data_IF_046430084515
#
_entry.id   IF_046430084515
#
_cell.length_a   1.000
_cell.length_b   1.000
_cell.length_c   1.000
_cell.angle_alpha   90.00
_cell.angle_beta   90.00
_cell.angle_gamma   90.00
#
_symmetry.space_group_name_H-M   'P 1'
#
loop_
_entity.id
_entity.type
_entity.pdbx_description
1 polymer ?
#
# COMPACT_ATOMS: atom_id res chain seq x y z
N UNK A 1 0.51 -11.86 19.85
CA UNK A 1 1.26 -11.80 18.71
C UNK A 1 1.80 -10.05 18.56
N UNK A 2 2.83 -9.89 17.99
CA UNK A 2 2.93 -8.27 17.76
C UNK A 2 3.24 -7.94 15.92
N UNK A 3 3.32 -6.77 16.15
CA UNK A 3 2.77 -6.68 14.45
C UNK A 3 4.01 -6.22 13.44
N UNK A 4 4.05 -6.26 11.89
CA UNK A 4 5.28 -6.16 10.95
C UNK A 4 5.42 -4.63 11.05
N UNK A 5 6.70 -4.41 10.81
CA UNK A 5 6.73 -3.21 11.11
C UNK A 5 7.94 -2.67 9.53
N UNK A 6 8.62 -2.13 8.95
CA UNK A 6 9.39 -1.54 7.63
C UNK A 6 10.48 -2.39 7.87
N UNK A 7 11.20 -3.08 8.43
CA UNK A 7 12.02 -4.10 8.95
C UNK A 7 11.94 -5.67 8.26
N UNK A 8 10.67 -5.84 8.14
CA UNK A 8 10.40 -6.95 8.16
C UNK A 8 9.64 -7.21 6.55
N UNK A 9 10.02 -7.57 5.27
CA UNK A 9 9.20 -7.64 4.22
C UNK A 9 8.84 -9.01 3.39
N UNK A 10 9.04 -9.77 4.35
CA UNK A 10 8.32 -10.94 4.54
C UNK A 10 6.54 -10.99 3.54
N UNK A 11 6.12 -11.50 3.31
CA UNK A 11 4.53 -11.54 3.24
C UNK A 11 3.69 -12.56 4.24
N UNK A 12 2.72 -12.03 4.46
CA UNK A 12 1.96 -12.57 5.56
C UNK A 12 1.37 -14.07 4.41
N UNK A 13 0.63 -15.25 5.59
CA UNK A 13 0.02 -16.18 4.86
C UNK A 13 -1.47 -15.68 5.11
N UNK A 14 -2.39 -16.12 3.99
CA UNK A 14 -4.17 -16.38 3.98
C UNK A 14 -4.29 -17.81 3.94
N UNK A 15 -3.75 -18.87 3.92
CA UNK A 15 -3.79 -20.11 3.83
C UNK A 15 -3.02 -21.08 5.00
N UNK A 16 -3.60 -22.16 4.72
CA UNK A 16 -3.60 -23.28 6.23
C UNK A 16 -3.26 -22.87 7.36
N UNK A 17 -2.65 -23.19 8.22
CA UNK A 17 -2.22 -23.42 9.83
C UNK A 17 -1.80 -22.31 10.36
N UNK A 18 -0.42 -21.41 9.35
CA UNK A 18 0.03 -20.42 9.73
C UNK A 18 -0.88 -18.96 8.52
N UNK A 19 -2.40 -18.94 8.01
CA UNK A 19 -2.98 -18.05 8.06
C UNK A 19 -2.96 -17.22 9.07
N UNK A 20 -2.72 -15.66 8.76
CA UNK A 20 -2.85 -14.72 9.58
C UNK A 20 -1.18 -14.31 9.94
N UNK A 21 0.02 -15.00 10.00
CA UNK A 21 1.43 -15.10 9.91
C UNK A 21 2.26 -14.77 9.34
N UNK A 22 3.23 -14.03 9.35
CA UNK A 22 4.23 -14.27 8.38
C UNK A 22 5.69 -15.49 8.48
N UNK A 23 5.29 -16.54 7.57
CA UNK A 23 5.85 -17.59 7.80
C UNK A 23 7.43 -17.61 7.61
N UNK A 24 8.42 -18.18 7.92
CA UNK A 24 9.74 -17.89 8.01
C UNK A 24 10.03 -18.33 6.20
N UNK A 25 9.54 -19.71 5.78
CA UNK A 25 9.58 -19.95 4.79
C UNK A 25 8.45 -19.20 3.62
N UNK A 26 8.96 -18.29 3.06
CA UNK A 26 7.67 -17.67 1.96
C UNK A 26 6.94 -18.49 1.11
N UNK A 27 7.31 -19.80 0.93
CA UNK A 27 6.27 -20.54 0.04
C UNK A 27 5.17 -21.30 1.05
N UNK A 28 4.87 -20.97 1.66
CA UNK A 28 4.04 -20.82 2.96
C UNK A 28 3.37 -19.78 3.31
N UNK A 29 3.78 -18.43 2.43
CA UNK A 29 2.89 -17.13 2.19
C UNK A 29 1.95 -17.07 1.20
N UNK A 30 0.84 -16.05 1.02
CA UNK A 30 0.28 -15.72 -0.12
C UNK A 30 0.98 -15.90 -1.72
N UNK A 31 2.03 -15.51 -1.31
CA UNK A 31 2.90 -15.57 -2.93
C UNK A 31 3.36 -17.06 -3.00
N UNK A 32 2.99 -17.78 -2.59
CA UNK A 32 2.78 -19.31 -3.23
C UNK A 32 2.69 -19.54 -4.67
N UNK A 33 3.71 -20.10 -4.63
CA UNK A 33 3.96 -20.63 -6.42
C UNK A 33 4.90 -20.21 -6.95
N UNK A 34 4.96 -18.61 -7.02
CA UNK A 34 5.82 -17.51 -7.24
C UNK A 34 7.48 -17.76 -6.94
N UNK A 35 7.76 -18.54 -7.40
CA UNK A 35 9.56 -19.18 -7.49
C UNK A 35 10.42 -17.45 -6.95
N UNK A 36 10.00 -17.13 -8.21
CA UNK A 36 10.36 -15.67 -8.22
C UNK A 36 10.27 -15.28 -6.55
N UNK A 37 8.99 -14.52 -6.34
CA UNK A 37 8.70 -13.56 -5.42
C UNK A 37 9.37 -14.50 -3.62
N UNK A 38 9.19 -15.70 -3.52
CA UNK A 38 9.55 -16.56 -2.44
C UNK A 38 10.83 -16.20 -2.13
N UNK A 39 11.67 -16.83 -3.41
CA UNK A 39 13.03 -16.40 -3.07
C UNK A 39 13.43 -15.14 -2.88
N UNK A 40 12.89 -14.11 -3.06
CA UNK A 40 13.26 -13.08 -2.89
C UNK A 40 12.90 -12.43 -1.52
N UNK A 41 11.62 -13.36 -0.98
CA UNK A 41 11.02 -12.86 0.41
C UNK A 41 11.74 -13.67 1.63
N UNK A 42 12.17 -14.69 1.43
CA UNK A 42 13.30 -15.97 1.88
C UNK A 42 14.48 -15.20 2.44
N UNK A 43 15.31 -14.19 1.27
CA UNK A 43 16.11 -13.83 1.31
C UNK A 43 15.67 -12.51 2.34
N UNK A 44 14.52 -11.66 2.33
CA UNK A 44 14.24 -10.58 2.86
C UNK A 44 14.09 -10.92 4.32
N UNK A 45 13.60 -12.23 4.26
CA UNK A 45 13.05 -12.83 6.20
C UNK A 45 14.86 -13.22 6.48
N UNK A 46 16.04 -13.42 5.75
CA UNK A 46 17.17 -13.74 6.10
C UNK A 46 18.06 -12.93 6.78
N UNK A 47 17.36 -11.19 5.70
CA UNK A 47 18.35 -10.61 6.15
C UNK A 47 17.76 -9.58 7.45
N UNK A 48 16.60 -9.52 7.72
CA UNK A 48 15.79 -9.35 8.54
C UNK A 48 16.46 -9.81 10.11
N UNK A 49 16.75 -11.04 10.04
CA UNK A 49 17.37 -12.24 11.45
C UNK A 49 18.70 -11.67 11.39
N UNK A 50 19.32 -11.49 10.64
CA UNK A 50 20.74 -11.29 10.47
C UNK A 50 21.28 -9.79 10.91
N UNK A 51 21.08 -8.64 9.93
CA UNK A 51 21.30 -7.48 10.57
C UNK A 51 20.52 -7.53 11.62
N UNK A 52 19.47 -7.76 11.84
CA UNK A 52 18.67 -7.06 13.10
C UNK A 52 18.48 -8.00 13.82
N UNK A 53 19.41 -8.73 14.13
CA UNK A 53 19.23 -10.40 15.03
C UNK A 53 18.73 -9.50 16.48
N UNK A 54 19.14 -8.68 17.47
CA UNK A 54 18.77 -7.58 18.68
C UNK A 54 17.27 -7.34 18.43
N UNK A 55 16.45 -7.55 17.51
CA UNK A 55 15.39 -7.15 17.20
C UNK A 55 14.12 -7.87 16.67
N UNK A 56 14.63 -9.34 15.70
CA UNK A 56 13.78 -9.90 15.34
C UNK A 56 14.59 -11.88 15.32
N UNK A 57 13.56 -12.44 15.60
CA UNK A 57 13.91 -13.89 15.94
C UNK A 57 13.15 -15.04 15.19
N UNK A 58 13.62 -15.91 14.88
CA UNK A 58 12.21 -16.88 14.29
C UNK A 58 11.87 -17.40 16.12
N UNK A 59 10.21 -17.95 15.38
CA UNK A 59 9.68 -18.76 16.55
C UNK A 59 8.39 -19.91 15.59
N UNK A 60 9.00 -20.89 16.46
CA UNK A 60 7.81 -21.79 16.00
C UNK A 60 6.29 -21.91 16.12
N UNK A 61 5.83 -22.06 15.34
CA UNK A 61 4.17 -22.28 15.20
C UNK A 61 3.56 -23.36 16.60
N UNK A 62 2.71 -22.31 17.73
CA UNK A 62 2.17 -23.44 18.07
C UNK A 62 0.56 -22.28 18.10
N UNK A 63 -0.15 -23.38 18.15
CA UNK A 63 -2.06 -23.31 17.35
C UNK A 63 -2.58 -23.70 18.66
N UNK A 64 -3.70 -23.01 19.17
CA UNK A 64 -5.29 -23.24 20.04
C UNK A 64 -5.69 -24.23 19.12
N UNK A 65 -7.03 -25.01 19.85
CA UNK A 65 -8.23 -25.92 19.54
C UNK A 65 -9.02 -24.45 19.30
N UNK A 66 -8.98 -23.46 19.77
CA UNK A 66 -9.72 -22.11 19.70
C UNK A 66 -9.16 -21.50 17.92
N UNK A 67 -7.98 -21.40 17.89
CA UNK A 67 -7.90 -20.85 16.25
C UNK A 67 -7.66 -21.89 15.09
N UNK A 68 -7.85 -23.20 15.52
CA UNK A 68 -8.29 -24.38 14.35
C UNK A 68 -9.57 -24.37 14.21
N UNK A 69 -10.31 -24.26 14.95
CA UNK A 69 -11.90 -23.63 14.92
C UNK A 69 -11.98 -22.95 13.95
N UNK A 70 -11.50 -21.55 14.44
CA UNK A 70 -11.56 -20.63 13.87
C UNK A 70 -11.28 -20.59 12.24
N UNK A 71 -10.21 -20.92 11.92
CA UNK A 71 -9.52 -21.91 11.11
C UNK A 71 -10.48 -22.23 9.94
N UNK A 72 -10.44 -23.35 10.58
CA UNK A 72 -11.81 -24.23 9.60
C UNK A 72 -13.30 -23.73 9.92
N UNK A 73 -14.01 -23.08 10.55
CA UNK A 73 -15.04 -21.97 10.26
C UNK A 73 -14.70 -20.20 9.26
N UNK A 74 -13.64 -20.16 9.05
CA UNK A 74 -13.50 -19.56 7.52
C UNK A 74 -12.86 -20.38 6.89
N UNK A 75 -12.91 -21.57 6.45
CA UNK A 75 -12.75 -22.55 5.46
C UNK A 75 -11.66 -22.40 4.87
N UNK A 76 -10.11 -21.99 5.49
CA UNK A 76 -8.97 -22.33 5.31
C UNK A 76 -8.65 -23.30 5.25
N UNK A 77 -9.00 -24.06 6.26
CA UNK A 77 -8.39 -25.66 6.78
C UNK A 77 -9.68 -26.76 7.22
N UNK A 78 -9.48 -27.28 6.82
CA UNK A 78 -9.98 -28.96 7.72
C UNK A 78 -9.03 -29.59 8.40
N UNK A 79 -9.33 -29.67 9.86
CA UNK A 79 -9.10 -29.83 10.85
C UNK A 79 -9.69 -31.50 11.60
N UNK A 80 -8.63 -32.60 11.33
CA UNK A 80 -9.10 -34.26 11.66
C UNK A 80 -8.31 -33.86 13.48
N UNK A 81 -9.59 -34.37 14.46
CA UNK A 81 -9.50 -34.03 15.73
C UNK A 81 -8.78 -35.49 16.13
N UNK A 82 -8.82 -36.21 15.32
CA UNK A 82 -8.67 -37.54 15.57
C UNK A 82 -7.31 -38.31 15.04
N UNK A 83 -6.86 -37.76 13.79
CA UNK A 83 -5.39 -38.01 13.18
C UNK A 83 -4.30 -37.26 13.52
N UNK A 84 -5.07 -35.79 13.81
CA UNK A 84 -4.26 -34.43 14.01
C UNK A 84 -3.46 -33.98 12.86
N UNK A 85 -4.08 -34.22 11.72
CA UNK A 85 -3.71 -34.01 10.34
C UNK A 85 -4.66 -32.72 10.30
N UNK A 86 -3.71 -31.98 9.34
CA UNK A 86 -4.61 -30.52 8.74
C UNK A 86 -4.56 -30.60 7.01
N UNK A 87 -5.70 -30.34 6.52
CA UNK A 87 -5.61 -30.41 5.03
C UNK A 87 -5.89 -28.81 4.88
N UNK A 88 -5.08 -27.98 4.01
CA UNK A 88 -5.08 -26.92 3.86
C UNK A 88 -6.33 -27.23 2.34
N UNK A 89 -7.13 -25.82 2.24
CA UNK A 89 -8.33 -25.62 1.27
C UNK A 89 -8.46 -25.00 0.27
N UNK A 90 -6.94 -24.58 0.34
CA UNK A 90 -6.68 -23.35 -0.89
C UNK A 90 -5.04 -23.44 -1.34
N UNK A 91 -4.27 -22.21 -1.66
CA UNK A 91 -3.37 -22.47 -1.55
C UNK A 91 -2.45 -23.56 -1.05
N UNK A 92 -1.01 -24.25 -2.03
CA UNK A 92 -0.76 -25.25 -1.13
C UNK A 92 -1.37 -26.94 -1.40
N UNK A 93 -2.54 -26.74 -1.20
CA UNK A 93 -3.49 -27.87 -1.04
C UNK A 93 -2.41 -28.99 -2.42
N UNK A 94 -2.65 -30.03 -1.94
CA UNK A 94 -1.98 -31.19 -2.55
C UNK A 94 -0.34 -31.09 -2.94
N UNK A 95 0.06 -30.17 -2.20
CA UNK A 95 1.67 -29.65 -1.97
C UNK A 95 2.19 -29.41 -0.98
N UNK A 96 1.51 -29.33 0.08
CA UNK A 96 2.32 -29.62 1.11
C UNK A 96 1.02 -30.71 2.93
N UNK A 97 2.00 -31.29 3.35
CA UNK A 97 0.92 -32.15 4.37
C UNK A 97 1.39 -31.21 5.48
N UNK A 98 0.33 -30.93 6.62
CA UNK A 98 0.51 -30.65 7.96
C UNK A 98 0.13 -31.46 9.12
N UNK A 99 0.96 -31.47 10.26
CA UNK A 99 -0.29 -32.30 11.56
C UNK A 99 0.57 -31.36 12.58
N UNK A 100 -0.48 -31.81 13.53
CA UNK A 100 -0.58 -31.44 14.93
C UNK A 100 0.62 -32.17 16.09
N UNK A 101 1.42 -31.66 16.82
CA UNK A 101 2.36 -32.54 17.80
C UNK A 101 1.20 -31.80 19.36
N UNK A 102 0.73 -32.37 20.18
CA UNK A 102 0.12 -32.02 21.22
C UNK A 102 1.18 -31.59 22.42
N UNK A 103 1.08 -30.25 22.89
CA UNK A 103 1.86 -29.53 23.82
C UNK A 103 1.04 -28.86 24.56
N UNK A 104 1.99 -28.08 25.46
CA UNK A 104 1.71 -27.90 26.92
C UNK A 104 0.75 -26.01 26.56
N UNK A 105 0.99 -25.69 25.08
CA UNK A 105 0.66 -24.10 25.09
C UNK A 105 -0.46 -24.76 23.48
N UNK A 106 -0.61 -25.74 23.33
CA UNK A 106 -1.88 -26.12 22.02
C UNK A 106 -1.34 -27.16 21.58
N UNK A 107 -1.22 -27.32 20.36
CA UNK A 107 -0.12 -27.82 19.26
C UNK A 107 0.76 -27.19 18.40
N UNK A 108 2.05 -28.26 18.16
CA UNK A 108 3.25 -27.76 18.17
C UNK A 108 2.74 -27.90 16.25
N UNK A 109 3.08 -27.34 15.17
CA UNK A 109 2.53 -27.50 13.64
C UNK A 109 4.04 -28.06 13.18
N UNK A 110 3.74 -29.08 12.70
CA UNK A 110 4.63 -29.32 11.38
C UNK A 110 4.11 -29.69 9.82
N UNK A 111 5.06 -29.31 9.25
CA UNK A 111 4.87 -29.59 7.69
C UNK A 111 5.61 -30.23 6.96
N UNK A 112 5.75 -30.97 5.62
CA UNK A 112 6.32 -31.29 4.58
C UNK A 112 5.92 -30.96 3.49
N UNK A 113 7.04 -30.77 2.20
CA UNK A 113 6.64 -31.02 0.70
C UNK A 113 6.10 -32.07 0.71
N UNK A 114 4.96 -32.49 0.07
CA UNK A 114 3.76 -33.54 -0.46
C UNK A 114 4.49 -33.51 -2.07
N UNK A 115 5.57 -34.89 -1.81
CA UNK A 115 6.14 -35.51 -3.09
C UNK A 115 5.89 -37.20 -3.29
N UNK A 116 5.50 -37.24 -4.58
CA UNK A 116 4.69 -39.01 -4.81
C UNK A 116 5.48 -39.76 -4.80
N UNK A 117 6.94 -39.91 -4.79
CA UNK A 117 8.08 -40.65 -4.68
C UNK A 117 8.83 -41.16 -3.69
N UNK A 118 9.19 -39.77 -2.68
CA UNK A 118 9.88 -39.82 -1.85
C UNK A 118 8.77 -38.68 -0.47
N UNK A 119 8.37 -38.85 0.42
CA UNK A 119 7.96 -37.72 1.03
C UNK A 119 9.44 -37.20 2.30
N UNK A 120 9.27 -36.25 1.98
CA UNK A 120 10.12 -35.27 2.95
C UNK A 120 10.24 -35.32 4.32
N UNK A 121 11.22 -35.41 5.22
CA UNK A 121 11.22 -35.31 6.57
C UNK A 121 10.12 -33.74 7.11
N UNK A 122 9.34 -34.24 7.92
CA UNK A 122 8.80 -33.46 8.61
C UNK A 122 9.35 -32.12 9.46
N UNK A 123 9.53 -30.98 8.77
CA UNK A 123 9.82 -29.77 9.55
C UNK A 123 8.96 -29.01 10.52
N UNK A 124 9.23 -28.46 11.78
CA UNK A 124 8.99 -27.55 11.99
C UNK A 124 8.32 -26.36 11.65
N UNK A 125 6.76 -26.09 11.97
CA UNK A 125 6.78 -24.43 11.09
C UNK A 125 7.33 -23.63 11.86
N UNK A 126 8.21 -22.86 11.05
CA UNK A 126 9.12 -21.70 11.82
C UNK A 126 8.23 -19.88 11.16
N UNK A 127 7.72 -19.23 12.14
CA UNK A 127 7.37 -18.19 11.85
C UNK A 127 8.54 -16.60 12.24
N UNK A 128 8.31 -15.46 11.26
CA UNK A 128 9.02 -14.36 11.33
C UNK A 128 8.43 -13.83 13.31
N UNK A 129 9.27 -13.29 13.80
CA UNK A 129 8.75 -13.21 15.08
C UNK A 129 9.61 -11.68 15.71
N UNK A 130 9.37 -10.94 16.61
CA UNK A 130 9.77 -10.12 17.29
C UNK A 130 10.16 -9.91 18.44
N UNK A 131 11.29 -9.17 18.92
CA UNK A 131 11.48 -9.20 20.43
C UNK A 131 10.42 -8.55 21.55
N UNK A 132 9.61 -8.57 21.88
CA UNK A 132 9.09 -7.83 22.82
C UNK A 132 9.24 -8.02 24.41
N UNK A 133 9.67 -7.18 24.99
CA UNK A 133 9.89 -7.31 26.50
C UNK A 133 10.60 -8.81 27.02
N UNK A 134 12.00 -9.13 26.19
CA UNK A 134 12.44 -10.48 26.05
C UNK A 134 11.60 -11.34 25.87
N UNK A 135 10.59 -11.45 25.34
CA UNK A 135 9.55 -12.65 24.66
C UNK A 135 9.31 -12.52 22.92
N UNK A 136 9.92 -13.28 22.21
CA UNK A 136 9.60 -13.95 21.11
C UNK A 136 8.22 -13.54 20.60
N UNK A 137 7.28 -12.65 19.96
CA UNK A 137 6.20 -12.87 19.71
C UNK A 137 6.01 -12.93 17.92
N UNK A 138 5.35 -13.81 17.60
CA UNK A 138 5.13 -14.06 15.79
C UNK A 138 4.55 -12.78 15.70
N UNK A 139 4.98 -12.87 14.70
CA UNK A 139 4.20 -11.46 13.51
C UNK A 139 3.07 -11.72 12.93
N UNK A 140 2.59 -11.34 12.80
CA UNK A 140 1.01 -10.77 11.86
C UNK A 140 0.85 -8.98 11.36
N UNK A 141 -0.02 -8.59 10.06
CA UNK A 141 0.11 -7.78 9.61
C UNK A 141 -0.15 -6.66 10.54
N UNK A 142 0.47 -5.76 10.18
CA UNK A 142 -0.18 -4.35 11.16
C UNK A 142 -0.78 -3.57 10.42
N UNK A 143 -1.88 -2.55 10.95
CA UNK A 143 -2.14 -1.63 10.41
C UNK A 143 -2.34 -0.27 9.47
N UNK A 144 -1.99 -0.70 8.41
CA UNK A 144 -1.46 0.10 6.92
C UNK A 144 -2.36 1.17 7.09
N UNK A 145 -2.29 2.85 7.60
CA UNK A 145 -2.67 3.72 7.21
C UNK A 145 -2.83 4.16 5.68
N UNK A 146 -4.44 3.82 5.24
CA UNK A 146 -3.98 4.78 3.88
C UNK A 146 -3.84 6.33 4.07
N UNK A 147 -3.96 6.87 4.95
CA UNK A 147 -4.47 8.12 4.68
C UNK A 147 -5.12 8.95 6.63
N UNK A 148 -3.99 10.16 6.89
CA UNK A 148 -4.87 10.67 7.87
C UNK A 148 -5.19 11.88 7.81
N UNK A 149 -6.29 12.47 7.76
CA UNK A 149 -7.03 13.81 7.44
C UNK A 149 -7.33 14.84 9.13
N UNK A 150 -6.38 15.17 9.42
CA UNK A 150 -6.38 16.19 10.87
C UNK A 150 -7.00 17.34 10.01
N UNK A 151 -7.99 17.23 11.28
CA UNK A 151 -8.54 18.88 10.73
C UNK A 151 -7.80 20.32 10.59
N UNK A 152 -7.76 20.93 10.03
CA UNK A 152 -6.71 22.21 9.77
C UNK A 152 -6.31 22.95 10.76
N UNK A 153 -7.43 23.15 11.79
CA UNK A 153 -7.28 23.72 13.06
C UNK A 153 -6.16 23.34 14.10
N UNK A 154 -6.28 21.82 13.77
CA UNK A 154 -5.30 21.17 14.73
C UNK A 154 -3.60 21.07 14.54
N UNK A 155 -3.42 21.43 13.28
CA UNK A 155 -2.27 21.44 12.88
C UNK A 155 -1.89 23.43 12.18
N UNK A 156 -2.56 23.86 12.52
CA UNK A 156 -2.33 25.31 12.13
C UNK A 156 -2.89 26.24 13.03
N UNK A 157 -2.30 26.80 14.09
CA UNK A 157 -2.84 27.67 15.11
C UNK A 157 -3.44 29.05 14.81
N UNK A 158 -4.38 30.01 15.08
CA UNK A 158 -5.05 30.99 14.80
C UNK A 158 -4.26 31.84 14.58
N UNK A 159 -3.02 31.97 15.47
CA UNK A 159 -1.96 33.12 16.12
C UNK A 159 -1.44 32.95 14.80
N UNK A 160 -0.59 31.96 14.41
CA UNK A 160 -0.23 31.62 13.00
C UNK A 160 -0.64 31.76 11.85
N UNK A 161 -2.18 32.02 11.39
CA UNK A 161 -2.92 32.32 10.75
C UNK A 161 -2.71 34.19 10.52
N UNK A 162 -2.78 34.40 11.93
CA UNK A 162 -2.82 36.16 11.66
C UNK A 162 -1.44 36.48 11.42
N UNK A 163 -0.84 36.03 12.10
CA UNK A 163 0.68 36.16 11.40
C UNK A 163 1.27 35.82 10.17
N UNK A 164 0.56 34.77 9.39
CA UNK A 164 0.89 35.28 7.88
C UNK A 164 -0.49 36.01 7.66
N UNK A 165 -1.23 36.96 7.80
CA UNK A 165 -2.03 37.65 7.60
C UNK A 165 -1.66 38.99 7.65
N UNK A 166 -0.35 39.00 8.56
CA UNK A 166 -0.15 40.70 8.85
C UNK A 166 0.55 41.51 8.01
N UNK A 167 0.98 40.73 7.08
CA UNK A 167 2.07 41.56 5.51
C UNK A 167 0.45 41.30 4.67
N UNK A 168 -0.15 43.01 4.42
CA UNK A 168 -0.70 43.13 3.07
C UNK A 168 -0.48 42.70 2.04
N UNK A 169 0.74 43.09 1.56
CA UNK A 169 1.67 42.70 -0.01
C UNK A 169 1.60 41.24 -0.06
N UNK A 170 1.94 40.24 1.27
CA UNK A 170 2.43 39.04 1.39
C UNK A 170 1.57 37.82 1.96
N UNK A 171 0.67 38.63 1.89
CA UNK A 171 -0.46 37.77 2.52
C UNK A 171 -0.59 36.44 2.17
N UNK A 172 -1.34 36.16 0.66
CA UNK A 172 -1.34 34.97 0.12
C UNK A 172 0.43 34.32 0.00
N UNK A 173 1.10 34.82 -0.08
CA UNK A 173 2.32 33.93 -0.08
C UNK A 173 2.97 33.69 1.06
N UNK A 174 2.44 34.36 2.20
CA UNK A 174 2.90 33.80 3.57
C UNK A 174 1.83 32.69 4.34
N UNK A 175 0.57 32.66 3.83
CA UNK A 175 -0.38 31.52 3.83
C UNK A 175 -0.47 30.64 3.30
N UNK A 176 -0.11 30.61 1.78
CA UNK A 176 0.99 29.30 0.90
C UNK A 176 2.11 28.62 1.39
N UNK A 177 2.77 29.54 1.60
CA UNK A 177 4.32 29.22 2.54
C UNK A 177 3.30 28.56 4.27
N UNK A 178 2.79 28.80 4.85
CA UNK A 178 2.22 28.55 6.32
C UNK A 178 1.21 26.86 5.66
N UNK A 179 0.52 26.73 4.79
CA UNK A 179 0.02 25.56 4.38
C UNK A 179 1.18 24.45 3.58
N UNK A 180 1.85 25.19 3.00
CA UNK A 180 2.78 23.81 2.29
C UNK A 180 3.91 23.36 3.16
N UNK A 181 4.17 24.09 4.62
CA UNK A 181 5.13 24.19 5.31
C UNK A 181 4.44 23.33 6.51
N UNK A 182 3.36 23.40 6.90
CA UNK A 182 2.83 22.54 8.39
C UNK A 182 1.80 22.05 7.83
N UNK A 183 0.65 22.33 7.10
CA UNK A 183 -0.64 20.97 7.06
C UNK A 183 -0.47 19.80 5.73
N UNK A 184 0.61 20.46 4.99
CA UNK A 184 0.66 19.43 3.51
C UNK A 184 1.92 19.11 4.07
N UNK A 185 2.89 19.95 5.01
CA UNK A 185 4.76 18.95 5.45
C UNK A 185 5.53 18.79 4.42
N UNK A 186 5.26 19.65 3.60
CA UNK A 186 5.98 18.88 1.90
C UNK A 186 7.25 18.59 1.91
N UNK A 187 8.19 19.08 2.63
CA UNK A 187 9.47 19.07 2.72
C UNK A 187 9.86 17.76 3.76
N UNK A 188 9.52 17.63 4.79
CA UNK A 188 9.62 16.59 5.51
C UNK A 188 9.22 14.92 5.38
N UNK A 189 8.05 15.29 3.97
CA UNK A 189 7.56 14.02 3.11
C UNK A 189 8.53 13.71 2.41
N UNK A 190 9.52 14.52 1.95
CA UNK A 190 10.97 13.88 1.35
C UNK A 190 11.79 13.13 1.91
N UNK A 191 11.84 13.56 3.04
CA UNK A 191 13.05 13.08 4.28
C UNK A 191 12.30 11.18 4.00
N UNK A 192 13.02 10.77 4.34
CA UNK A 192 12.81 8.80 4.94
C UNK A 192 13.12 8.92 6.34
N UNK A 193 12.20 9.10 7.18
CA UNK A 193 12.90 8.32 8.45
C UNK A 193 13.03 6.70 8.63
N UNK A 194 14.12 6.39 9.38
CA UNK A 194 14.41 4.72 9.22
C UNK A 194 12.91 4.14 9.96
N UNK A 195 12.28 4.48 10.37
CA UNK A 195 11.42 3.49 11.56
C UNK A 195 10.34 3.90 10.84
N UNK A 196 9.63 5.06 10.78
CA UNK A 196 7.99 5.48 10.30
C UNK A 196 8.00 5.80 8.88
N UNK A 197 9.66 5.78 7.97
CA UNK A 197 9.30 6.35 6.60
C UNK A 197 9.23 7.52 6.05
N UNK A 198 8.19 8.08 5.44
CA UNK A 198 7.93 9.48 5.13
C UNK A 198 6.96 9.63 5.68
N UNK A 199 6.87 10.97 6.49
CA UNK A 199 5.71 11.46 6.98
C UNK A 199 5.62 12.78 7.37
N UNK A 200 4.63 13.45 7.41
CA UNK A 200 4.57 14.40 7.41
C UNK A 200 4.65 15.07 9.21
N UNK A 201 5.11 16.10 9.45
CA UNK A 201 5.47 16.33 11.08
C UNK A 201 4.51 15.83 11.95
N UNK A 202 2.95 16.00 11.58
CA UNK A 202 1.78 15.58 12.48
C UNK A 202 1.70 14.28 12.68
N UNK A 203 2.32 13.54 11.24
CA UNK A 203 1.82 12.06 11.71
C UNK A 203 2.26 11.32 12.72
N UNK A 204 3.30 11.12 13.09
CA UNK A 204 4.24 10.32 14.67
C UNK A 204 2.95 10.63 15.58
N UNK A 205 2.44 12.04 16.25
CA UNK A 205 1.55 12.14 17.06
C UNK A 205 0.12 10.97 16.81
N UNK A 206 -0.28 11.19 15.83
CA UNK A 206 -1.66 9.80 15.38
C UNK A 206 -1.38 8.68 15.40
N UNK A 207 0.15 8.32 14.45
CA UNK A 207 0.52 6.99 15.37
C UNK A 207 0.44 6.43 16.70
N UNK A 208 1.40 7.26 17.73
CA UNK A 208 1.32 7.11 18.98
C UNK A 208 0.13 7.30 19.60
N UNK A 209 -0.79 7.90 19.31
CA UNK A 209 -1.94 8.14 19.84
C UNK A 209 -3.26 6.40 19.78
N UNK A 210 -2.82 6.29 18.29
CA UNK A 210 -3.66 5.17 18.07
C UNK A 210 -2.90 3.79 18.58
N UNK A 211 -1.54 3.97 18.64
CA UNK A 211 -0.92 2.59 20.11
C UNK A 211 -0.95 2.42 21.00
N UNK A 212 -1.04 3.96 21.63
CA UNK A 212 -1.78 4.17 22.87
C UNK A 212 -3.30 4.08 23.18
N UNK A 213 -3.81 3.89 22.49
CA UNK A 213 -5.42 3.24 22.72
C UNK A 213 -5.67 1.86 22.19
N UNK A 214 -4.85 1.39 21.46
CA UNK A 214 -4.78 0.04 21.58
C UNK A 214 -4.02 -0.98 22.50
N UNK A 215 -3.33 -0.27 23.04
CA UNK A 215 -2.99 -0.62 24.10
C UNK A 215 -3.33 -0.39 25.21
N UNK A 216 -4.19 0.63 25.90
CA UNK A 216 -5.53 1.02 26.89
C UNK A 216 -6.35 0.18 26.47
N UNK A 217 -6.51 -0.79 25.32
CA UNK A 217 -7.52 -1.72 25.15
C UNK A 217 -7.09 -3.20 25.28
N UNK A 218 -6.06 -3.42 25.79
CA UNK A 218 -4.94 -4.74 26.51
C UNK A 218 -4.22 -5.43 25.17
N UNK A 219 -3.85 -4.36 24.05
CA UNK A 219 -2.65 -5.50 23.33
C UNK A 219 -1.36 -5.17 24.09
N UNK A 220 -0.78 -6.08 23.98
CA UNK A 220 -0.06 -6.49 24.61
C UNK A 220 1.53 -6.62 23.64
N UNK A 221 1.39 -6.43 22.27
CA UNK A 221 2.09 -7.04 21.16
C UNK A 221 3.30 -6.01 20.60
N UNK A 222 3.11 -4.43 21.50
CA UNK A 222 4.11 -3.16 20.84
C UNK A 222 2.65 -2.44 20.18
N UNK A 223 3.32 -1.93 18.99
CA UNK A 223 3.00 -1.19 18.12
C UNK A 223 1.89 -1.89 17.05
N UNK A 224 0.86 -1.36 17.20
CA UNK A 224 -0.28 -1.71 15.42
C UNK A 224 -0.29 -1.34 14.47
N UNK A 225 0.56 0.12 14.66
CA UNK A 225 0.23 0.90 13.06
C UNK A 225 1.74 1.21 13.35
N UNK A 226 3.14 0.91 12.46
CA UNK A 226 4.59 1.25 12.66
C UNK A 226 5.08 2.04 11.68
N UNK A 227 4.16 2.78 10.52
CA UNK A 227 4.84 3.40 9.85
C UNK A 227 3.85 4.13 9.32
N UNK A 228 3.85 5.74 8.90
CA UNK A 228 2.95 7.06 8.07
C UNK A 228 2.40 6.25 6.87
N UNK A 229 1.69 6.79 6.71
CA UNK A 229 0.43 6.55 5.65
C UNK A 229 0.99 6.23 4.11
N UNK A 230 0.00 5.71 3.33
CA UNK A 230 0.00 5.11 2.09
C UNK A 230 -0.04 6.18 1.09
N UNK A 231 -0.07 7.34 1.37
CA UNK A 231 0.38 8.70 0.58
C UNK A 231 1.53 9.13 0.75
N UNK A 232 1.95 8.45 1.05
CA UNK A 232 3.67 8.70 1.18
C UNK A 232 5.21 7.74 0.91
N UNK A 233 4.10 6.72 0.33
CA UNK A 233 4.71 5.64 0.10
C UNK A 233 5.59 5.64 -1.48
N UNK A 234 6.39 5.70 -1.44
CA UNK A 234 7.67 5.18 -2.98
C UNK A 234 6.67 4.05 -3.51
N UNK A 235 6.33 3.29 -3.25
CA UNK A 235 6.03 2.36 -4.39
C UNK A 235 4.64 2.04 -3.43
N UNK A 236 3.36 2.84 -4.22
CA UNK A 236 2.44 2.62 -3.75
C UNK A 236 1.46 1.26 -4.17
N UNK A 237 0.52 1.25 -2.69
CA UNK A 237 -0.09 -0.03 -3.34
C UNK A 237 -1.68 0.40 -4.01
N UNK A 238 -2.31 -0.32 -4.44
CA UNK A 238 -4.09 -0.25 -4.83
C UNK A 238 -4.73 -1.02 -4.37
N UNK A 239 -5.74 -0.57 -3.52
CA UNK A 239 -6.53 -0.95 -2.46
C UNK A 239 -7.85 -0.94 -3.74
N UNK A 240 -8.56 -2.50 -3.43
CA UNK A 240 -10.04 -1.63 -4.19
C UNK A 240 -10.97 -1.06 -3.12
N UNK A 241 -10.85 -1.56 -1.38
CA UNK A 241 -11.52 -1.42 -0.69
C UNK A 241 -10.50 -0.68 0.70
N UNK A 242 -11.68 0.18 1.10
CA UNK A 242 -10.75 0.94 2.45
C UNK A 242 -11.71 1.77 3.51
N UNK A 243 -11.34 0.95 4.61
CA UNK A 243 -11.52 1.57 6.02
C UNK A 243 -11.75 2.90 6.41
N UNK A 244 -12.66 3.35 6.38
CA UNK A 244 -12.70 5.00 6.97
C UNK A 244 -13.11 5.15 8.36
N UNK A 245 -12.54 6.09 9.46
CA UNK A 245 -13.31 6.30 10.64
C UNK A 245 -13.25 7.66 10.27
N UNK A 246 -14.70 8.21 10.48
CA UNK A 246 -15.18 9.44 10.32
C UNK A 246 -14.72 10.43 11.77
N UNK A 247 -14.75 11.78 11.58
CA UNK A 247 -14.08 12.66 13.01
C UNK A 247 -15.66 12.09 14.16
N UNK A 248 -16.90 11.85 14.07
CA UNK A 248 -17.92 11.46 14.81
C UNK A 248 -17.96 9.80 14.54
N UNK A 249 -16.98 9.60 14.78
CA UNK A 249 -16.75 7.83 14.70
C UNK A 249 -17.66 6.90 13.82
N UNK A 250 -18.44 7.53 12.80
CA UNK A 250 -18.85 6.59 11.80
C UNK A 250 -17.74 5.51 11.47
N UNK A 251 -18.12 4.43 11.16
CA UNK A 251 -17.44 3.65 10.26
C UNK A 251 -18.21 3.42 8.62
N UNK A 252 -17.36 3.69 7.76
CA UNK A 252 -17.13 2.64 6.38
C UNK A 252 -16.48 2.47 5.83
N UNK A 253 -16.87 1.51 4.72
CA UNK A 253 -16.22 0.93 3.53
C UNK A 253 -16.37 0.96 2.46
N UNK A 254 -15.45 1.48 1.68
CA UNK A 254 -15.61 1.94 0.08
C UNK A 254 -15.54 0.11 -0.56
N UNK A 255 -16.14 0.35 -1.58
CA UNK A 255 -16.14 -1.10 -2.53
C UNK A 255 -15.36 -1.03 -3.64
N UNK A 256 -14.98 0.49 -4.32
CA UNK A 256 -13.97 0.47 -5.37
C UNK A 256 -13.16 1.82 -5.11
N UNK A 257 -12.22 1.86 -5.93
CA UNK A 257 -11.35 3.35 -6.09
C UNK A 257 -12.12 4.51 -6.17
N UNK A 258 -13.26 4.17 -6.83
CA UNK A 258 -13.56 5.82 -7.53
C UNK A 258 -14.39 5.81 -5.77
N UNK A 259 -15.43 4.79 -5.18
CA UNK A 259 -15.70 5.44 -3.80
C UNK A 259 -14.53 6.20 -2.77
N UNK A 260 -13.95 5.52 -3.12
CA UNK A 260 -12.21 6.19 -1.94
C UNK A 260 -12.23 7.71 -2.51
N UNK A 261 -12.23 7.84 -3.44
CA UNK A 261 -11.52 9.32 -4.05
C UNK A 261 -12.97 10.13 -3.76
N UNK A 262 -14.46 10.11 -3.95
CA UNK A 262 -15.22 10.27 -3.59
C UNK A 262 -15.45 10.75 -2.19
N UNK A 263 -14.95 10.12 -1.45
CA UNK A 263 -14.83 9.98 -0.07
C UNK A 263 -13.71 10.98 0.27
N UNK A 264 -12.55 11.03 0.12
CA UNK A 264 -11.46 11.91 0.35
C UNK A 264 -12.10 13.41 0.10
N UNK A 265 -12.61 13.59 -1.76
CA UNK A 265 -12.98 14.96 -1.78
C UNK A 265 -14.63 15.66 -0.84
N UNK A 266 -14.66 14.61 -0.64
CA UNK A 266 -15.83 14.96 0.56
C UNK A 266 -15.40 15.70 1.72
N UNK A 267 -14.28 14.83 2.25
CA UNK A 267 -13.25 15.20 3.45
C UNK A 267 -12.51 16.66 3.13
N UNK A 268 -12.07 17.09 2.08
CA UNK A 268 -11.58 17.63 1.33
C UNK A 268 -12.12 19.36 1.92
N UNK A 269 -13.34 19.43 1.65
CA UNK A 269 -14.55 20.31 1.76
C UNK A 269 -14.79 21.09 2.83
N UNK A 270 -14.48 19.63 4.01
CA UNK A 270 -14.63 19.60 5.35
C UNK A 270 -13.16 20.50 6.42
N UNK A 271 -13.14 21.57 5.61
CA UNK A 271 -11.21 21.66 6.45
C UNK A 271 -10.44 20.53 7.20
N UNK A 272 -10.51 19.82 6.56
CA UNK A 272 -9.56 18.75 6.71
C UNK A 272 -8.20 18.45 5.83
N UNK A 273 -7.18 18.48 6.21
CA UNK A 273 -5.87 18.38 5.67
C UNK A 273 -5.52 17.02 4.68
N UNK A 274 -6.03 17.25 3.24
CA UNK A 274 -6.02 15.70 2.43
C UNK A 274 -4.71 16.09 1.23
N UNK A 275 -3.74 14.80 0.34
CA UNK A 275 -2.86 14.73 -0.18
C UNK A 275 -2.91 13.47 -0.90
N UNK A 276 -2.70 13.93 -1.95
CA UNK A 276 -2.40 12.08 -2.59
C UNK A 276 -0.71 11.71 -2.46
N UNK A 277 -0.96 10.99 -3.08
CA UNK A 277 0.36 10.00 -3.39
C UNK A 277 0.97 10.80 -4.71
N UNK A 278 2.28 11.11 -4.27
CA UNK A 278 3.34 11.41 -5.45
C UNK A 278 3.32 11.13 -6.44
N UNK A 279 3.24 9.79 -6.88
CA UNK A 279 3.39 8.82 -7.73
C UNK A 279 2.23 8.18 -8.46
N UNK A 280 0.99 8.60 -7.68
CA UNK A 280 -0.20 8.33 -8.60
C UNK A 280 -0.22 9.13 -9.49
N UNK A 281 -1.21 8.67 -10.82
CA UNK A 281 -0.55 9.38 -12.11
C UNK A 281 0.66 9.22 -12.79
N UNK A 282 1.33 8.20 -12.36
CA UNK A 282 3.16 8.00 -12.95
C UNK A 282 2.51 6.49 -13.17
N UNK A 283 3.66 6.34 -14.57
CA UNK A 283 3.78 5.33 -14.84
C UNK A 283 5.09 4.59 -14.07
N UNK A 284 4.75 2.85 -13.82
CA UNK A 284 5.05 2.04 -13.40
C UNK A 284 5.41 1.18 -14.29
N UNK A 285 7.00 1.09 -15.03
CA UNK A 285 7.08 0.29 -15.74
C UNK A 285 8.46 -0.94 -15.17
N UNK A 286 7.70 -2.22 -15.52
CA UNK A 286 8.65 -3.16 -14.52
C UNK A 286 8.93 -4.53 -15.81
N UNK A 287 10.06 -5.17 -15.37
CA UNK A 287 9.76 -6.27 -16.48
C UNK A 287 9.61 -7.96 -16.10
N UNK A 288 9.08 -8.81 -16.42
CA UNK A 288 9.13 -9.69 -15.74
C UNK A 288 10.28 -10.77 -16.17
N UNK A 289 10.40 -12.19 -15.46
CA UNK A 289 11.72 -13.17 -15.96
C UNK A 289 11.96 -13.17 -17.34
N UNK A 290 10.89 -12.79 -17.94
CA UNK A 290 11.04 -13.94 -19.48
C UNK A 290 11.28 -12.07 -20.68
N UNK A 291 11.75 -10.68 -19.99
CA UNK A 291 11.45 -9.40 -20.41
C UNK A 291 10.82 -9.18 -20.99
N UNK A 292 9.57 -9.49 -20.57
CA UNK A 292 8.14 -9.00 -21.06
C UNK A 292 7.95 -7.75 -20.23
N UNK A 293 7.97 -6.65 -20.96
CA UNK A 293 7.79 -5.22 -20.17
C UNK A 293 6.41 -5.38 -19.46
N UNK A 294 5.95 -4.75 -18.37
CA UNK A 294 4.78 -4.65 -17.10
C UNK A 294 4.65 -3.39 -17.21
N UNK A 295 3.28 -2.29 -17.86
CA UNK A 295 3.36 -1.21 -17.41
C UNK A 295 2.13 -1.90 -16.33
N UNK A 296 2.47 -0.53 -15.46
CA UNK A 296 0.50 0.16 -14.25
C UNK A 296 1.00 1.25 -13.78
N UNK A 297 -0.40 2.24 -13.23
CA UNK A 297 -0.46 3.24 -13.04
C UNK A 297 -1.53 3.35 -12.06
N UNK A 298 -1.39 4.19 -10.88
CA UNK A 298 -2.66 4.21 -9.93
C UNK A 298 -3.30 5.71 -10.52
N UNK A 299 -4.43 5.81 -11.05
CA UNK A 299 -5.34 6.94 -11.51
C UNK A 299 -5.38 7.87 -9.60
N UNK A 300 -5.36 9.39 -10.22
CA UNK A 300 -6.08 9.82 -8.93
C UNK A 300 -6.78 11.32 -9.36
N UNK A 301 -7.71 11.35 -8.92
CA UNK A 301 -8.45 12.90 -9.32
C UNK A 301 -8.86 12.65 -10.84
N UNK A 302 -9.88 14.09 -11.32
CA UNK A 302 -9.85 14.30 -12.35
C UNK A 302 -9.06 15.24 -12.89
N UNK A 303 -8.36 15.58 -12.68
CA UNK A 303 -7.69 17.49 -13.07
C UNK A 303 -6.66 16.85 -14.08
N UNK A 304 -6.82 18.09 -15.35
CA UNK A 304 -5.73 17.66 -16.17
C UNK A 304 -4.05 18.14 -15.66
N UNK A 305 -3.17 17.07 -16.18
CA UNK A 305 -1.78 17.15 -15.56
C UNK A 305 -1.31 18.79 -15.69
N UNK A 306 -0.23 19.29 -14.97
CA UNK A 306 0.50 19.89 -15.18
C UNK A 306 1.43 20.37 -16.54
N UNK A 307 1.84 20.73 -17.11
CA UNK A 307 2.68 20.47 -18.46
C UNK A 307 3.96 20.00 -17.96
N UNK A 308 4.81 20.35 -16.89
CA UNK A 308 5.62 19.46 -16.09
C UNK A 308 5.62 18.23 -15.86
N UNK A 309 3.74 17.94 -15.54
CA UNK A 309 3.74 16.25 -14.84
C UNK A 309 4.14 15.73 -16.40
N UNK A 310 2.41 16.07 -17.13
CA UNK A 310 3.01 15.88 -18.12
C UNK A 310 3.73 15.08 -19.15
N UNK A 311 4.93 16.27 -19.29
CA UNK A 311 6.02 16.00 -19.91
C UNK A 311 6.82 14.78 -19.04
N UNK A 312 6.87 14.91 -17.34
CA UNK A 312 7.53 13.48 -17.21
C UNK A 312 6.33 12.40 -17.54
N UNK A 313 5.54 12.50 -17.39
CA UNK A 313 4.46 11.14 -18.37
C UNK A 313 5.41 10.52 -19.91
N UNK A 314 5.26 11.84 -20.62
CA UNK A 314 5.82 11.40 -21.55
C UNK A 314 6.89 10.92 -21.86
N UNK A 315 7.69 11.75 -21.19
CA UNK A 315 9.65 10.64 -20.72
C UNK A 315 9.37 9.47 -20.13
N UNK A 316 8.42 8.86 -19.38
CA UNK A 316 8.20 7.71 -18.97
C UNK A 316 7.49 6.81 -20.03
N UNK A 317 6.56 7.30 -21.06
CA UNK A 317 5.93 6.54 -22.48
C UNK A 317 6.48 5.87 -23.22
N UNK A 318 7.71 7.19 -23.27
CA UNK A 318 9.07 6.71 -24.64
C UNK A 318 10.00 5.43 -24.16
N UNK A 319 9.76 4.39 -22.31
CA UNK A 319 10.33 3.42 -22.43
C UNK A 319 9.62 2.19 -22.73
N UNK A 320 8.30 2.37 -23.08
CA UNK A 320 7.43 1.76 -23.83
C UNK A 320 7.61 1.16 -25.41
N UNK A 321 7.58 0.33 -25.15
CA UNK A 321 8.07 -0.36 -26.71
C UNK A 321 6.63 -0.20 -28.14
N UNK A 322 6.81 0.23 -28.93
CA UNK A 322 6.14 0.73 -30.07
C UNK A 322 5.39 2.23 -29.74
N UNK A 323 5.94 3.10 -28.34
CA UNK A 323 5.81 4.08 -28.32
C UNK A 323 5.78 5.32 -29.19
N UNK A 324 6.90 5.30 -30.10
CA UNK A 324 7.10 6.14 -31.28
C UNK A 324 5.95 6.50 -32.26
N UNK A 325 4.85 5.64 -32.14
CA UNK A 325 3.61 6.06 -33.29
C UNK A 325 2.79 6.83 -32.48
N UNK A 326 2.67 7.28 -31.29
CA UNK A 326 2.13 8.06 -30.53
C UNK A 326 2.60 9.36 -30.11
N UNK A 327 3.83 9.66 -30.88
CA UNK A 327 4.77 11.02 -30.09
C UNK A 327 3.77 12.25 -30.86
N UNK A 328 3.26 12.13 -32.03
CA UNK A 328 2.66 13.19 -32.74
C UNK A 328 1.71 13.63 -31.92
N UNK A 329 0.75 12.46 -31.45
CA UNK A 329 -0.41 12.54 -30.96
C UNK A 329 -0.28 12.96 -29.20
N UNK A 330 0.76 12.81 -28.67
CA UNK A 330 1.05 13.60 -27.66
C UNK A 330 1.46 14.86 -27.19
N UNK A 331 2.74 15.50 -28.46
CA UNK A 331 2.89 16.62 -28.82
C UNK A 331 1.75 17.84 -29.20
N UNK A 332 0.24 17.47 -29.72
CA UNK A 332 -0.75 17.58 -30.12
C UNK A 332 -1.72 18.20 -28.85
N UNK A 333 -1.66 17.14 -27.69
CA UNK A 333 -2.52 17.28 -26.61
C UNK A 333 -1.41 18.36 -25.98
N UNK A 334 0.19 18.05 -25.88
CA UNK A 334 0.37 18.88 -25.05
C UNK A 334 0.37 20.47 -25.53
N UNK A 335 0.74 20.63 -26.59
CA UNK A 335 -0.14 22.24 -27.21
C UNK A 335 -1.49 22.66 -26.53
N UNK A 336 -2.63 21.68 -26.93
CA UNK A 336 -3.27 22.12 -25.99
C UNK A 336 -3.53 21.99 -24.41
N UNK A 337 -2.49 21.50 -23.81
CA UNK A 337 -2.40 21.38 -22.54
C UNK A 337 -1.70 23.24 -22.42
N UNK A 338 -1.08 23.38 -22.98
CA UNK A 338 -0.48 24.70 -23.18
C UNK A 338 -1.42 25.77 -23.13
N UNK A 339 -2.50 25.91 -24.56
CA UNK A 339 -3.51 26.33 -24.38
C UNK A 339 -4.08 26.80 -22.91
N UNK A 340 -4.43 25.36 -22.37
CA UNK A 340 -5.56 25.72 -21.46
C UNK A 340 -4.38 26.17 -19.87
N UNK A 341 -3.20 26.40 -19.64
CA UNK A 341 -2.56 26.91 -18.67
C UNK A 341 -2.28 28.57 -19.43
N UNK A 342 -2.23 28.66 -20.79
CA UNK A 342 -1.67 30.23 -21.04
C UNK A 342 -2.94 30.91 -21.16
N UNK A 343 -4.49 30.02 -21.36
CA UNK A 343 -5.42 30.97 -22.09
C UNK A 343 -5.86 31.67 -20.47
N UNK A 344 -5.48 33.23 -21.54
CA UNK A 344 -5.90 34.15 -20.74
C UNK A 344 -7.31 33.70 -19.60
N UNK A 345 -7.35 34.44 -18.19
CA UNK A 345 -8.17 34.38 -16.97
C UNK A 345 -9.30 34.55 -17.60
N UNK A 346 -10.03 33.54 -17.53
CA UNK A 346 -11.59 33.65 -17.49
C UNK A 346 -12.70 32.98 -18.23
N UNK A 347 -12.81 33.08 -19.66
CA UNK A 347 -13.50 31.60 -19.81
C UNK A 347 -13.96 30.28 -19.92
N UNK A 348 -14.75 30.20 -19.26
CA UNK A 348 -15.34 28.74 -18.32
C UNK A 348 -15.72 27.87 -19.74
N UNK A 349 -16.10 28.43 -20.58
CA UNK A 349 -16.60 27.76 -22.00
C UNK A 349 -15.27 27.76 -22.64
N UNK A 350 -14.23 28.06 -23.26
CA UNK A 350 -13.06 27.94 -23.48
C UNK A 350 -12.31 27.07 -22.30
N UNK A 351 -12.32 26.90 -21.72
CA UNK A 351 -11.35 25.71 -20.38
C UNK A 351 -12.15 24.33 -21.11
N UNK A 352 -13.36 24.35 -20.90
CA UNK A 352 -14.16 23.32 -21.18
C UNK A 352 -14.03 22.76 -22.83
N UNK A 353 -13.99 23.58 -23.91
CA UNK A 353 -13.86 23.00 -25.05
C UNK A 353 -12.52 22.16 -25.81
N UNK A 354 -11.70 22.95 -24.67
CA UNK A 354 -10.19 22.60 -24.91
C UNK A 354 -10.03 21.04 -23.79
N UNK A 355 -10.41 21.09 -23.08
CA UNK A 355 -10.68 19.84 -21.99
C UNK A 355 -10.90 18.71 -22.89
N UNK A 356 -12.48 19.10 -23.56
CA UNK A 356 -13.06 17.92 -24.39
C UNK A 356 -12.34 17.56 -25.66
N UNK A 357 -11.77 18.30 -26.52
CA UNK A 357 -10.61 18.28 -27.53
C UNK A 357 -9.64 17.25 -26.73
N UNK A 358 -9.20 17.43 -25.45
CA UNK A 358 -8.27 16.64 -25.29
C UNK A 358 -8.91 15.07 -25.32
N UNK A 359 -9.63 15.41 -24.02
CA UNK A 359 -10.40 13.77 -23.83
C UNK A 359 -10.80 12.94 -25.32
N UNK A 360 -11.42 13.65 -26.31
CA UNK A 360 -11.55 13.02 -27.44
C UNK A 360 -9.81 12.47 -28.41
N UNK A 361 -9.52 12.87 -28.03
CA UNK A 361 -7.98 12.97 -28.48
C UNK A 361 -7.45 11.75 -28.18
N UNK A 362 -7.59 11.96 -26.33
CA UNK A 362 -7.25 10.26 -25.81
C UNK A 362 -7.72 8.90 -25.92
N UNK A 363 -9.49 9.63 -26.56
CA UNK A 363 -10.55 8.34 -26.83
C UNK A 363 -9.97 7.54 -27.93
N UNK A 364 -9.37 8.34 -28.59
CA UNK A 364 -9.09 8.23 -30.60
C UNK A 364 -8.17 7.23 -30.38
N UNK A 365 -6.96 7.57 -29.97
CA UNK A 365 -5.58 6.89 -29.24
C UNK A 365 -5.96 5.86 -28.54
N UNK A 366 -6.69 5.55 -27.63
CA UNK A 366 -7.34 4.49 -26.89
C UNK A 366 -7.96 3.58 -27.73
N UNK A 367 -8.59 3.83 -28.49
CA UNK A 367 -9.42 2.91 -29.84
C UNK A 367 -8.73 2.41 -30.96
N UNK A 368 -7.79 3.39 -30.83
CA UNK A 368 -6.18 3.14 -32.05
C UNK A 368 -5.66 1.67 -31.82
N UNK A 369 -4.73 1.86 -30.79
CA UNK A 369 -4.00 1.35 -30.03
C UNK A 369 -4.71 0.02 -29.16
N UNK A 370 -5.44 0.19 -28.71
CA UNK A 370 -6.16 -0.67 -27.07
C UNK A 370 -5.50 -2.29 -27.76
N UNK A 371 -5.83 -2.75 -29.44
CA UNK A 371 -5.79 -4.01 -28.91
C UNK A 371 -4.31 -4.72 -29.48
N UNK A 372 -3.76 -3.58 -30.22
CA UNK A 372 -1.61 -3.79 -30.80
C UNK A 372 -0.91 -3.47 -29.73
N UNK A 373 -0.97 -2.69 -28.66
CA UNK A 373 -0.65 -2.25 -27.81
C UNK A 373 -0.96 -2.35 -26.38
N UNK A 374 -1.10 -3.52 -25.58
CA UNK A 374 -1.67 -3.12 -24.04
C UNK A 374 -0.96 -2.43 -23.14
N UNK A 375 0.62 -2.56 -23.11
CA UNK A 375 1.28 -1.88 -22.13
C UNK A 375 1.30 0.04 -22.64
N UNK A 376 1.15 0.21 -24.37
CA UNK A 376 0.29 1.50 -24.51
C UNK A 376 -0.73 1.87 -24.15
N UNK A 377 -1.70 1.37 -24.46
CA UNK A 377 -3.15 1.83 -24.13
C UNK A 377 -3.38 1.76 -22.84
N UNK A 378 -2.84 0.89 -21.51
CA UNK A 378 -2.84 1.50 -20.21
C UNK A 378 -1.81 2.52 -20.32
N UNK A 379 -0.65 3.21 -20.28
CA UNK A 379 -0.52 4.12 -20.18
C UNK A 379 -1.66 5.08 -21.16
N UNK A 380 -1.83 5.38 -21.90
CA UNK A 380 -2.98 6.63 -22.31
C UNK A 380 -4.24 6.31 -21.43
N UNK A 381 -4.75 5.31 -20.82
CA UNK A 381 -6.02 4.94 -20.04
C UNK A 381 -5.38 5.79 -18.90
N UNK A 382 -4.27 6.01 -18.31
CA UNK A 382 -3.86 6.72 -17.27
C UNK A 382 -3.80 8.35 -17.74
N UNK A 383 -4.09 9.33 -18.75
CA UNK A 383 -3.26 10.39 -19.23
C UNK A 383 -5.07 10.71 -19.47
N UNK A 384 -6.16 9.76 -19.61
CA UNK A 384 -7.24 9.99 -19.99
C UNK A 384 -7.97 10.01 -18.56
#
# INVERSE_FOLDING_TARGET
MATKGLDVHGKSSDWGPMAGYIPFDQNLSKIFGDQYAVNKGNEENRQALEEKSDRFAKKQLYITSERLNALQREEILKWNVKTLEITPLHEGAGSYQFRLIPHQKGYLVEYRKFNTIHPLPWLKLELMGKKVNNEIKPLTADYDLFMVAPNVKNIIHPDEVSQALATDTEKFRNLVALMRGKALSQENRRKVDPEIGRAPTWMPYYIDKLNEKAKERGYSGGNVVNHSSEMDNPRPEFNQSLFFITPKGKILLTQNWQETQDVIDYIKKDNYVVYSNRNYNSLFITEDINGNQKVSIIPWGDSLPLLKEFDNYTESIKKIKGSEIISNDLKMIRKKLEDYHNGKIGNKQVKKEIIDSITEQLEKMLLDYRDQYTNLALALEGLY
#
